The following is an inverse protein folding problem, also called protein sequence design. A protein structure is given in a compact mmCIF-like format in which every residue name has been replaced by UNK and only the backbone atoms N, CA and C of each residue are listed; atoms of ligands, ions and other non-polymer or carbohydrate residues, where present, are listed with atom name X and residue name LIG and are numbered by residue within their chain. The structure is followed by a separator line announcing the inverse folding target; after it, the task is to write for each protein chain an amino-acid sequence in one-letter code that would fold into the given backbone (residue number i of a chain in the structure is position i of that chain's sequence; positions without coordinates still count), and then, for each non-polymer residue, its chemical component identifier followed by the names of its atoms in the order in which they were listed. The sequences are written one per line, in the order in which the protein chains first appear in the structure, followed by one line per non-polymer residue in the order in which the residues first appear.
data_IF_833324278100
#
_entry.id   IF_833324278100
#
_cell.length_a   1.000
_cell.length_b   1.000
_cell.length_c   1.000
_cell.angle_alpha   90.00
_cell.angle_beta   90.00
_cell.angle_gamma   90.00
#
_symmetry.space_group_name_H-M   'P 1'
#
loop_
_entity.id
_entity.type
_entity.pdbx_description
1 polymer ?
#
# COMPACT_ATOMS: atom_id res chain seq x y z
N UNK A 1 -2.83 -61.53 -36.35
CA UNK A 1 -1.96 -60.87 -35.05
C UNK A 1 -3.02 -59.08 -34.45
N UNK A 2 -4.11 -59.43 -33.30
CA UNK A 2 -3.68 -58.44 -32.85
C UNK A 2 -2.49 -58.43 -32.04
N UNK A 3 -2.80 -56.34 -31.45
CA UNK A 3 -3.25 -55.26 -31.50
C UNK A 3 -2.05 -54.38 -31.01
N UNK A 4 -3.09 -53.15 -31.04
CA UNK A 4 -2.34 -51.71 -30.48
C UNK A 4 -1.52 -50.81 -31.17
N UNK A 5 -1.15 -49.61 -31.03
CA UNK A 5 -1.67 -48.70 -29.95
C UNK A 5 -2.41 -46.94 -30.77
N UNK A 6 -3.25 -46.35 -30.72
CA UNK A 6 -3.61 -45.73 -29.27
C UNK A 6 -2.83 -44.29 -29.43
N UNK A 7 -3.08 -43.22 -30.12
CA UNK A 7 -2.18 -41.77 -29.45
C UNK A 7 -2.96 -40.64 -29.63
N UNK A 8 -3.71 -40.47 -28.90
CA UNK A 8 -4.14 -39.16 -28.03
C UNK A 8 -3.31 -38.36 -28.29
N UNK A 9 -3.18 -37.38 -28.82
CA UNK A 9 -2.33 -36.22 -28.10
C UNK A 9 -3.40 -34.92 -27.64
N UNK A 10 -3.29 -35.56 -26.30
CA UNK A 10 -3.56 -34.19 -25.01
C UNK A 10 -3.34 -33.02 -25.30
N UNK A 11 -4.06 -32.07 -25.91
CA UNK A 11 -3.96 -30.41 -25.76
C UNK A 11 -3.91 -30.47 -24.24
N UNK A 12 -2.68 -30.07 -23.68
CA UNK A 12 -2.81 -29.41 -22.11
C UNK A 12 -3.03 -27.87 -22.34
N UNK A 13 -4.22 -27.62 -22.43
CA UNK A 13 -4.60 -26.27 -21.84
C UNK A 13 -3.97 -26.02 -20.84
N UNK A 14 -2.97 -25.10 -20.87
CA UNK A 14 -2.62 -24.22 -19.97
C UNK A 14 -3.66 -23.15 -19.40
N UNK A 15 -4.59 -23.58 -18.91
CA UNK A 15 -5.44 -22.73 -17.91
C UNK A 15 -4.00 -21.65 -16.80
N UNK A 16 -3.47 -20.48 -17.29
CA UNK A 16 -2.60 -19.73 -16.25
C UNK A 16 -4.28 -19.25 -15.42
N UNK A 17 -4.50 -19.54 -14.69
CA UNK A 17 -5.23 -18.92 -13.76
C UNK A 17 -4.42 -17.30 -13.36
N UNK A 18 -5.43 -16.25 -14.10
CA UNK A 18 -4.96 -14.91 -13.61
C UNK A 18 -5.34 -14.62 -12.29
N UNK A 19 -4.84 -14.97 -11.07
CA UNK A 19 -5.03 -14.41 -9.94
C UNK A 19 -5.80 -13.29 -10.08
N UNK A 20 -7.15 -12.65 -9.10
CA UNK A 20 -7.49 -11.47 -8.71
C UNK A 20 -6.36 -10.43 -8.63
N UNK A 21 -6.50 -9.20 -9.36
CA UNK A 21 -5.69 -8.46 -8.69
C UNK A 21 -5.21 -7.74 -7.24
N UNK A 22 -5.92 -8.77 -6.29
CA UNK A 22 -6.61 -8.69 -4.80
C UNK A 22 -5.26 -9.25 -4.49
N UNK A 23 -4.85 -11.06 -5.09
CA UNK A 23 -4.44 -11.91 -4.62
C UNK A 23 -3.04 -11.28 -4.99
N UNK A 24 -2.47 -10.70 -6.02
CA UNK A 24 -1.27 -10.07 -6.23
C UNK A 24 -1.00 -8.91 -5.16
N UNK A 25 -1.54 -8.30 -4.64
CA UNK A 25 -0.99 -7.34 -3.82
C UNK A 25 -0.91 -7.34 -2.23
N UNK A 26 0.54 -6.99 -1.91
CA UNK A 26 0.95 -7.06 -0.55
C UNK A 26 0.28 -6.22 0.34
N UNK A 27 -0.06 -6.75 1.90
CA UNK A 27 -1.25 -6.01 2.95
C UNK A 27 -0.73 -4.52 3.02
N UNK A 28 0.45 -4.38 2.89
CA UNK A 28 0.75 -2.77 3.08
C UNK A 28 0.49 -2.05 1.57
N UNK A 29 0.76 -2.84 0.78
CA UNK A 29 0.12 -2.05 -0.89
C UNK A 29 -1.24 -1.99 -0.51
N UNK A 30 -2.03 -2.91 -0.11
CA UNK A 30 -3.22 -2.78 0.04
C UNK A 30 -3.94 -1.34 0.98
N UNK A 31 -3.16 -1.45 2.08
CA UNK A 31 -3.42 -0.77 3.28
C UNK A 31 -3.23 0.91 2.24
N UNK A 32 -2.11 0.83 1.74
CA UNK A 32 -1.91 2.41 1.02
C UNK A 32 -2.87 2.80 0.52
N UNK A 33 -3.24 1.86 -0.56
CA UNK A 33 -4.68 2.41 -1.56
C UNK A 33 -6.10 2.62 -0.67
N UNK A 34 -6.30 2.14 0.31
CA UNK A 34 -7.21 2.18 1.34
C UNK A 34 -6.89 3.68 1.80
N UNK A 35 -6.07 4.06 2.44
CA UNK A 35 -5.74 5.15 3.07
C UNK A 35 -6.08 6.54 2.27
N UNK A 36 -5.00 6.14 1.11
CA UNK A 36 -5.50 7.15 -0.38
C UNK A 36 -6.47 7.48 -0.44
N UNK A 37 -7.11 6.26 -0.98
CA UNK A 37 -8.95 6.82 -0.94
C UNK A 37 -9.59 7.37 -0.17
N UNK A 38 -9.37 7.51 0.79
CA UNK A 38 -9.82 7.84 2.49
C UNK A 38 -9.26 9.43 1.91
N UNK A 39 -8.20 9.68 1.94
CA UNK A 39 -8.03 10.87 1.85
C UNK A 39 -8.58 11.84 0.75
N UNK A 40 -9.08 13.09 1.28
CA UNK A 40 -10.06 13.75 0.72
C UNK A 40 -9.44 14.74 -0.59
N UNK A 41 -9.94 15.44 -1.60
CA UNK A 41 -9.51 16.03 -2.85
C UNK A 41 -8.99 17.33 -1.92
N UNK A 42 -9.85 17.76 -1.31
CA UNK A 42 -9.48 19.10 -0.21
C UNK A 42 -7.86 18.98 0.47
N UNK A 43 -7.36 17.84 0.89
CA UNK A 43 -5.92 17.37 1.56
C UNK A 43 -5.21 17.03 0.50
N UNK A 44 -5.00 17.18 -0.46
CA UNK A 44 -3.87 17.09 -1.78
C UNK A 44 -3.92 18.34 -2.58
N UNK A 45 -2.55 18.30 -2.69
CA UNK A 45 -2.55 19.48 -3.88
C UNK A 45 -3.40 19.50 -5.31
N UNK A 46 -3.37 20.11 -6.30
CA UNK A 46 -4.06 20.10 -7.14
C UNK A 46 -3.69 19.21 -8.14
N UNK A 47 -2.35 19.18 -8.02
CA UNK A 47 -1.19 18.45 -9.48
C UNK A 47 -1.90 16.98 -9.01
N UNK A 48 -2.66 16.62 -7.51
CA UNK A 48 -2.44 15.04 -7.38
C UNK A 48 -3.42 14.40 -8.36
N UNK A 49 -4.48 15.19 -8.72
CA UNK A 49 -5.95 14.56 -10.00
C UNK A 49 -4.98 14.01 -10.61
N UNK A 50 -4.19 14.95 -11.04
CA UNK A 50 -3.26 14.27 -12.55
C UNK A 50 -2.03 13.04 -12.52
N UNK A 51 -1.75 12.88 -11.61
CA UNK A 51 -1.06 11.55 -10.49
C UNK A 51 -1.43 10.73 -10.56
N UNK A 52 -2.45 10.94 -9.68
CA UNK A 52 -3.17 9.64 -9.18
C UNK A 52 -3.83 8.13 -9.86
N UNK A 53 -4.12 8.50 -11.45
CA UNK A 53 -4.11 7.40 -12.34
C UNK A 53 -2.84 6.24 -12.08
N UNK A 54 -1.94 7.05 -12.34
CA UNK A 54 -0.82 6.58 -12.75
C UNK A 54 -0.20 5.72 -11.47
N UNK A 55 -0.26 6.72 -10.36
CA UNK A 55 0.04 6.29 -8.96
C UNK A 55 -0.46 5.25 -8.09
N UNK A 56 -1.85 4.82 -8.80
CA UNK A 56 -2.66 3.40 -8.39
C UNK A 56 -2.40 2.76 -8.94
N UNK A 57 -2.17 2.63 -10.25
CA UNK A 57 -1.47 1.51 -11.11
C UNK A 57 -0.32 1.30 -10.62
N UNK A 58 0.93 2.11 -9.80
CA UNK A 58 2.04 1.70 -9.66
C UNK A 58 2.14 1.01 -8.20
N UNK A 59 0.99 1.63 -7.90
CA UNK A 59 0.74 0.81 -5.91
C UNK A 59 -0.01 -0.89 -6.33
N UNK A 60 -0.73 -0.45 -7.93
CA UNK A 60 -0.98 -2.22 -8.05
C UNK A 60 0.29 -3.03 -8.45
N UNK A 61 0.92 -2.49 -8.87
CA UNK A 61 2.02 -3.37 -9.17
C UNK A 61 3.26 -3.44 -8.75
N UNK A 62 2.98 -2.82 -7.75
CA UNK A 62 4.24 -2.87 -6.59
C UNK A 62 4.93 -4.39 -5.73
N UNK A 63 5.79 -4.23 -6.61
CA UNK A 63 5.93 -6.06 -6.01
C UNK A 63 7.28 -5.79 -4.84
N UNK A 64 7.57 -4.73 -4.17
CA UNK A 64 8.93 -4.48 -3.12
C UNK A 64 8.26 -3.74 -2.48
N UNK A 65 8.76 -3.84 -1.07
CA UNK A 65 8.56 -2.84 0.21
C UNK A 65 9.21 -1.65 0.05
N UNK A 66 10.26 -1.45 -0.97
CA UNK A 66 10.81 -0.20 -1.73
C UNK A 66 9.72 1.01 -2.48
N UNK A 67 9.23 -0.19 -3.38
CA UNK A 67 8.27 0.45 -4.06
C UNK A 67 7.29 0.90 -3.61
N UNK A 68 6.92 0.49 -2.22
CA UNK A 68 5.59 0.79 -1.84
C UNK A 68 6.11 2.05 -1.04
N UNK A 69 6.93 1.64 -0.31
CA UNK A 69 7.63 2.98 0.37
C UNK A 69 7.52 4.28 -0.78
N UNK A 70 8.43 4.19 -1.64
CA UNK A 70 8.59 5.38 -2.41
C UNK A 70 6.72 6.13 -3.30
N UNK A 71 6.09 4.98 -3.23
CA UNK A 71 4.78 5.57 -3.74
C UNK A 71 3.90 6.17 -2.38
N UNK A 72 4.84 5.68 -1.27
CA UNK A 72 3.99 6.32 0.08
C UNK A 72 4.36 7.67 0.23
N UNK A 73 5.62 8.14 0.16
CA UNK A 73 6.05 9.33 -0.23
C UNK A 73 5.62 10.47 -0.97
N UNK A 74 5.48 9.73 -2.00
CA UNK A 74 4.70 10.62 -3.33
C UNK A 74 3.64 10.85 -2.58
N UNK A 75 2.37 10.08 -2.11
CA UNK A 75 1.37 10.60 -1.15
C UNK A 75 1.40 11.62 -0.47
N UNK A 76 2.52 11.21 0.46
CA UNK A 76 2.84 12.39 1.87
C UNK A 76 3.18 13.68 1.16
N UNK A 77 3.66 13.58 -0.28
CA UNK A 77 4.34 15.08 -0.46
C UNK A 77 3.12 15.57 -0.94
N UNK A 78 2.36 15.10 -1.46
CA UNK A 78 0.84 15.36 -1.80
C UNK A 78 -0.13 16.14 -0.61
N UNK A 79 0.09 15.80 0.09
CA UNK A 79 -0.57 15.92 1.56
C UNK A 79 -0.67 17.37 1.94
N UNK A 80 -0.84 18.33 2.13
CA UNK A 80 -1.19 19.81 2.30
C UNK A 80 -0.66 20.03 3.63
N UNK A 81 -0.04 20.96 3.73
CA UNK A 81 0.16 21.01 5.32
C UNK A 81 -0.78 21.69 6.27
N UNK A 82 -2.07 22.10 5.67
CA UNK A 82 -3.41 22.21 6.60
C UNK A 82 -3.75 20.99 6.74
N UNK A 83 -3.90 19.84 6.24
CA UNK A 83 -4.48 18.41 6.07
C UNK A 83 -3.46 17.75 7.00
N UNK A 84 -2.50 17.93 7.98
CA UNK A 84 -1.40 17.35 8.81
C UNK A 84 -1.48 18.22 9.97
N UNK A 85 -0.90 17.38 11.17
CA UNK A 85 -0.77 18.00 12.41
C UNK A 85 0.47 18.89 12.44
N UNK A 86 0.48 20.15 13.36
CA UNK A 86 1.66 20.83 13.07
C UNK A 86 2.62 20.31 13.26
N UNK A 87 2.64 19.31 14.42
CA UNK A 87 4.14 18.87 15.01
C UNK A 87 4.66 18.32 13.49
N UNK A 88 3.84 17.81 12.47
CA UNK A 88 4.54 16.93 11.54
C UNK A 88 5.68 17.39 10.60
N UNK A 89 5.64 18.78 10.87
CA UNK A 89 6.92 19.74 10.47
C UNK A 89 8.24 19.43 10.58
N UNK A 90 8.33 19.51 12.12
CA UNK A 90 9.35 18.61 12.78
C UNK A 90 9.76 17.56 12.80
N UNK A 91 9.13 16.58 12.23
CA UNK A 91 8.94 15.21 11.80
C UNK A 91 9.21 14.77 10.93
N UNK A 92 8.70 15.30 9.83
CA UNK A 92 8.52 14.88 8.54
C UNK A 92 10.26 14.47 8.09
N UNK A 93 11.19 15.50 8.09
CA UNK A 93 12.33 15.31 7.86
C UNK A 93 13.06 13.47 7.95
N UNK A 94 13.11 13.30 9.43
CA UNK A 94 13.39 12.06 10.48
C UNK A 94 12.26 11.01 9.14
N UNK A 95 11.04 10.83 9.31
CA UNK A 95 10.30 9.97 8.76
C UNK A 95 10.62 10.21 7.24
N UNK A 96 10.67 10.93 6.03
CA UNK A 96 11.33 11.00 4.46
C UNK A 96 12.60 9.79 4.73
N UNK A 97 13.42 10.21 5.57
CA UNK A 97 15.02 9.31 5.72
C UNK A 97 14.46 7.74 6.21
N UNK A 98 13.95 7.55 6.52
CA UNK A 98 13.09 6.43 7.38
C UNK A 98 12.25 5.87 6.13
N UNK A 99 11.52 6.19 5.38
CA UNK A 99 11.04 6.22 4.30
C UNK A 99 11.96 5.52 3.05
N UNK A 100 12.54 6.65 3.15
CA UNK A 100 13.57 6.44 1.44
C UNK A 100 14.43 4.83 2.37
N UNK A 101 14.79 4.73 3.55
CA UNK A 101 15.80 3.54 4.00
C UNK A 101 14.54 2.13 4.34
N UNK A 102 13.62 2.31 3.86
CA UNK A 102 12.53 1.19 4.29
C UNK A 102 12.61 0.18 3.14
N UNK A 103 12.66 -1.19 4.09
CA UNK A 103 13.27 -1.85 2.75
C UNK A 103 12.08 -3.61 2.78
N UNK A 104 11.55 -3.23 4.16
CA UNK A 104 10.96 -4.57 4.57
C UNK A 104 9.12 -3.71 4.35
N UNK A 105 8.16 -4.92 4.38
CA UNK A 105 6.95 -4.40 4.62
C UNK A 105 6.47 -3.93 6.47
N UNK A 106 7.17 -4.54 7.64
CA UNK A 106 7.33 -4.17 8.58
C UNK A 106 7.97 -2.43 8.62
N UNK A 107 8.46 -2.24 8.48
CA UNK A 107 9.14 -0.71 8.28
C UNK A 107 8.07 0.04 7.36
N UNK A 108 7.76 -0.60 6.21
CA UNK A 108 6.59 0.39 5.70
C UNK A 108 5.01 1.19 6.28
N UNK A 109 5.03 -0.33 7.32
CA UNK A 109 3.48 -0.27 7.36
C UNK A 109 3.48 0.56 8.81
N UNK A 110 4.90 0.90 9.47
CA UNK A 110 5.10 1.21 10.52
C UNK A 110 4.94 3.02 10.27
N UNK A 111 5.59 3.28 9.19
CA UNK A 111 5.69 4.85 8.47
C UNK A 111 4.41 5.20 8.20
N UNK A 112 3.20 3.86 7.36
CA UNK A 112 1.88 4.33 6.78
C UNK A 112 1.20 4.91 8.07
N UNK A 113 1.35 3.85 9.28
CA UNK A 113 0.26 4.23 10.57
C UNK A 113 1.11 5.89 11.09
N UNK A 114 2.15 5.85 11.20
CA UNK A 114 2.75 7.32 11.62
C UNK A 114 2.03 8.43 10.50
N UNK A 115 1.60 8.06 9.18
CA UNK A 115 1.22 9.19 8.16
C UNK A 115 0.07 9.34 8.51
N UNK A 116 -0.46 8.01 8.37
CA UNK A 116 -1.98 8.07 8.68
C UNK A 116 -2.21 9.09 10.53
N UNK A 117 -1.36 8.56 11.21
CA UNK A 117 -1.63 9.55 12.52
C UNK A 117 -1.88 11.58 12.84
N UNK A 118 -0.60 11.39 11.52
CA UNK A 118 -0.43 12.72 11.61
C UNK A 118 -1.80 13.23 11.06
N UNK A 119 -2.00 12.68 9.63
CA UNK A 119 -3.48 13.65 8.95
C UNK A 119 -4.33 13.74 9.62
N UNK A 120 -4.81 14.74 9.18
CA UNK A 120 -5.80 15.27 10.34
C UNK A 120 -7.20 14.90 10.11
N UNK A 121 -8.49 14.15 10.69
CA UNK A 121 -9.72 13.94 10.97
C UNK A 121 -10.25 14.25 9.41
N UNK A 122 -10.33 15.78 9.49
CA UNK A 122 -10.65 17.04 8.73
C UNK A 122 -10.30 16.41 7.13
N UNK A 123 -8.57 16.07 7.08
CA UNK A 123 -8.48 16.01 5.62
C UNK A 123 -8.54 14.63 5.32
N UNK A 124 -9.61 13.73 5.82
CA UNK A 124 -10.23 12.27 5.51
C UNK A 124 -11.70 12.07 5.50
N UNK A 125 -12.59 11.27 5.05
CA UNK A 125 -13.32 11.13 4.29
C UNK A 125 -14.33 10.51 6.05
N UNK A 126 -15.72 10.98 6.17
CA UNK A 126 -16.31 10.93 7.04
C UNK A 126 -16.80 9.08 7.33
N UNK A 127 -16.27 7.81 6.48
CA UNK A 127 -16.34 6.56 6.20
C UNK A 127 -15.13 6.07 6.68
N UNK A 128 -13.67 6.74 7.01
CA UNK A 128 -12.82 6.52 7.48
C UNK A 128 -12.64 5.70 8.69
N UNK A 129 -13.58 6.24 10.05
CA UNK A 129 -13.82 5.93 11.12
C UNK A 129 -14.25 4.56 11.50
N UNK A 130 -14.76 4.14 10.17
CA UNK A 130 -15.35 2.76 10.53
C UNK A 130 -14.15 1.93 9.60
N UNK A 131 -13.28 1.92 8.99
CA UNK A 131 -12.45 1.15 8.31
C UNK A 131 -11.32 1.74 9.25
N UNK A 132 -10.76 2.35 9.89
CA UNK A 132 -9.67 2.81 10.62
C UNK A 132 -9.35 2.00 11.06
N UNK A 133 -10.00 1.38 12.21
CA UNK A 133 -9.85 -0.05 13.24
C UNK A 133 -9.40 -1.03 12.67
N UNK A 134 -9.64 -1.66 11.83
CA UNK A 134 -9.52 -2.93 11.13
C UNK A 134 -7.90 -2.56 10.16
N UNK A 135 -7.85 -1.41 9.95
CA UNK A 135 -6.95 -1.26 8.94
C UNK A 135 -5.59 -0.80 9.47
N UNK A 136 -6.07 -0.52 11.22
CA UNK A 136 -4.53 -0.32 11.92
C UNK A 136 -4.43 -1.73 12.43
N UNK A 137 -5.29 -2.02 13.04
CA UNK A 137 -5.42 -3.86 13.57
C UNK A 137 -4.25 -4.60 12.28
N UNK A 138 -5.03 -4.50 10.90
CA UNK A 138 -3.85 -5.38 10.14
C UNK A 138 -2.49 -4.69 9.48
N UNK A 139 -1.65 -3.56 9.69
CA UNK A 139 -0.90 -2.35 9.83
C UNK A 139 0.01 -2.74 10.58
N UNK A 140 -0.70 -3.03 12.14
CA UNK A 140 -0.07 -3.31 13.54
C UNK A 140 0.41 -4.94 13.42
N UNK A 141 -0.13 -5.71 12.86
CA UNK A 141 0.47 -6.80 12.41
C UNK A 141 1.33 -7.09 11.76
N UNK A 142 1.29 -6.45 10.51
CA UNK A 142 2.28 -6.42 9.61
C UNK A 142 3.85 -6.05 10.21
N UNK A 143 3.85 -4.85 11.43
CA UNK A 143 4.57 -4.35 11.98
C UNK A 143 5.36 -4.78 13.09
N UNK A 144 4.53 -6.20 13.36
CA UNK A 144 4.87 -6.93 14.89
C UNK A 144 5.24 -8.15 14.47
N UNK A 145 5.25 -8.19 12.99
CA UNK A 145 5.76 -9.68 12.60
C UNK A 145 7.60 -9.97 12.63
N UNK A 146 8.21 -8.82 12.03
CA UNK A 146 10.01 -8.91 12.55
C UNK A 146 9.98 -8.65 13.80
N UNK A 147 9.69 -8.14 15.12
CA UNK A 147 10.24 -8.33 16.34
C UNK A 147 9.97 -10.06 17.03
N UNK A 148 9.60 -10.71 16.23
CA UNK A 148 9.16 -12.10 16.64
C UNK A 148 10.32 -12.78 16.05
N UNK A 149 11.09 -13.00 15.10
CA UNK A 149 11.87 -13.35 14.19
C UNK A 149 13.19 -13.72 14.61
N UNK A 150 14.06 -13.51 15.87
CA UNK A 150 15.25 -13.50 16.03
C UNK A 150 15.26 -14.05 17.82
N UNK A 151 14.30 -15.16 18.03
CA UNK A 151 14.50 -15.66 19.51
C UNK A 151 14.39 -16.75 19.13
#
# INVERSE_FOLDING_TARGET
MSPFRRGVIAALLLLGSALPAQAQRGPVAAALMQFEAAVTWAAVGPDWRGIRPGWVQQVANASSAAQVSGLMMQLEASITWEAVQRSWRGRRAGWVAEAQSARSPAEVARLLLELEEVTLWSAVDGSWRNTRPGWVGELSAVAGREGRSTK
#
